data_IF_723624682256
#
_entry.id   IF_723624682256
#
_cell.length_a   1.000
_cell.length_b   1.000
_cell.length_c   1.000
_cell.angle_alpha   90.00
_cell.angle_beta   90.00
_cell.angle_gamma   90.00
#
_symmetry.space_group_name_H-M   'P 1'
#
loop_
_entity.id
_entity.type
_entity.pdbx_description
1 polymer ?
#
# COMPACT_ATOMS: atom_id res chain seq x y z
N UNK A 1 -14.52 0.89 16.42
CA UNK A 1 -13.02 0.37 15.18
C UNK A 1 -12.36 1.81 14.82
N UNK A 2 -11.00 1.31 14.85
CA UNK A 2 -10.44 2.11 14.52
C UNK A 2 -9.75 2.28 13.37
N UNK A 3 -9.75 3.29 12.26
CA UNK A 3 -9.38 3.08 10.64
C UNK A 3 -8.23 3.55 10.51
N UNK A 4 -7.35 3.03 10.01
CA UNK A 4 -5.93 3.68 9.54
C UNK A 4 -5.92 4.29 7.79
N UNK A 5 -6.40 4.99 7.53
CA UNK A 5 -6.54 5.63 6.33
C UNK A 5 -5.15 6.11 5.35
N UNK A 6 -4.82 5.68 4.61
CA UNK A 6 -3.36 5.98 3.75
C UNK A 6 -3.62 5.77 2.36
N UNK A 7 -2.81 6.54 2.06
CA UNK A 7 -2.28 6.71 0.04
C UNK A 7 -1.17 6.97 -0.19
N UNK A 8 -0.71 6.78 -1.56
CA UNK A 8 0.44 7.58 -1.63
C UNK A 8 1.57 7.62 -1.80
N UNK A 9 2.14 6.23 -1.14
CA UNK A 9 2.98 6.21 0.00
C UNK A 9 4.45 6.43 -0.81
N UNK A 10 3.97 5.75 -2.05
CA UNK A 10 5.07 6.17 -3.24
C UNK A 10 6.62 5.73 -2.70
N UNK A 11 6.60 3.95 -2.51
CA UNK A 11 7.70 3.18 -2.50
C UNK A 11 8.41 3.98 -0.83
N UNK A 12 7.30 4.82 -0.18
CA UNK A 12 8.22 5.31 1.69
C UNK A 12 7.22 4.78 2.41
N UNK A 13 6.69 3.49 2.12
CA UNK A 13 5.25 2.83 2.98
C UNK A 13 6.46 2.77 4.58
N UNK A 14 7.38 2.10 4.83
CA UNK A 14 8.55 1.72 5.40
C UNK A 14 8.69 3.01 6.66
N UNK A 15 9.00 4.46 6.24
CA UNK A 15 8.63 5.66 6.62
C UNK A 15 7.30 5.93 8.01
N UNK A 16 6.05 4.95 7.76
CA UNK A 16 5.07 5.04 8.58
C UNK A 16 5.49 4.44 9.81
N UNK A 17 4.35 4.89 10.86
CA UNK A 17 4.82 4.54 12.05
C UNK A 17 2.93 3.42 12.11
N UNK A 18 3.45 2.59 12.36
CA UNK A 18 1.91 1.53 12.28
C UNK A 18 1.15 1.85 13.60
N UNK A 19 -0.17 2.46 13.61
CA UNK A 19 -0.61 2.77 14.51
C UNK A 19 -1.50 1.23 15.20
N UNK A 20 -1.92 1.02 16.17
CA UNK A 20 -2.94 -0.24 16.45
C UNK A 20 -4.25 0.16 16.14
N UNK A 21 -4.53 -0.56 15.19
CA UNK A 21 -6.04 -0.06 14.53
C UNK A 21 -6.86 -1.71 14.48
N UNK A 22 -7.79 -1.43 14.35
CA UNK A 22 -8.44 -2.64 14.12
C UNK A 22 -8.64 -3.00 12.29
N UNK A 23 -8.34 -1.98 11.05
CA UNK A 23 -8.87 -2.02 10.02
C UNK A 23 -7.81 -0.77 9.37
N UNK A 24 -6.79 -1.51 8.15
CA UNK A 24 -5.95 -0.32 7.60
C UNK A 24 -6.49 -0.18 5.84
N UNK A 25 -6.96 0.93 5.54
CA UNK A 25 -6.85 1.43 3.83
C UNK A 25 -5.97 1.95 3.14
N UNK A 26 -5.95 1.32 2.23
CA UNK A 26 -4.62 1.98 1.57
C UNK A 26 -5.27 2.37 0.01
N UNK A 27 -5.49 3.26 -0.04
CA UNK A 27 -5.97 4.22 -1.76
C UNK A 27 -4.83 4.83 -2.58
N UNK A 28 -4.36 3.43 -2.83
CA UNK A 28 -3.57 3.48 -3.89
C UNK A 28 -1.99 4.23 -4.48
N UNK A 29 -1.73 3.66 -5.64
CA UNK A 29 -0.45 4.80 -5.30
C UNK A 29 0.88 4.19 -4.58
N UNK A 30 0.97 2.95 -3.78
CA UNK A 30 1.82 2.58 -3.66
C UNK A 30 3.56 2.47 -4.71
N UNK A 31 3.28 2.89 -5.28
CA UNK A 31 4.50 2.73 -6.11
C UNK A 31 4.32 4.35 -6.82
N UNK A 32 5.69 4.16 -8.18
CA UNK A 32 5.59 5.92 -8.68
C UNK A 32 5.57 5.74 -10.06
N UNK A 33 6.29 4.32 -10.58
CA UNK A 33 6.06 4.36 -12.32
C UNK A 33 4.81 3.87 -12.61
N UNK A 34 4.35 4.77 -13.87
CA UNK A 34 3.14 4.77 -14.73
C UNK A 34 3.20 3.17 -15.25
N UNK A 35 4.48 2.49 -15.75
CA UNK A 35 4.98 1.45 -16.36
C UNK A 35 4.86 0.06 -15.82
N UNK A 36 3.68 -0.60 -16.24
CA UNK A 36 3.42 -1.86 -15.20
C UNK A 36 4.97 -3.04 -14.72
N UNK A 37 5.77 -2.74 -15.84
CA UNK A 37 7.01 -3.99 -15.62
C UNK A 37 7.97 -3.24 -15.08
N UNK A 38 8.06 -1.96 -15.11
CA UNK A 38 8.75 -0.83 -14.06
C UNK A 38 8.12 -0.78 -12.22
N UNK A 39 6.67 -0.95 -12.32
CA UNK A 39 5.93 -0.91 -11.05
C UNK A 39 5.81 -2.13 -10.57
N UNK A 40 5.63 -3.11 -10.99
CA UNK A 40 5.84 -4.39 -10.16
C UNK A 40 6.70 -4.21 -9.43
N UNK A 41 7.95 -4.29 -9.40
CA UNK A 41 9.29 -4.46 -8.62
C UNK A 41 9.51 -3.67 -7.46
N UNK A 42 8.56 -2.53 -7.86
CA UNK A 42 8.22 -1.11 -6.62
C UNK A 42 7.06 -1.33 -5.92
N UNK A 43 6.56 -2.30 -6.59
CA UNK A 43 4.50 -2.34 -5.88
C UNK A 43 4.49 -3.43 -4.84
N UNK A 44 5.77 -4.52 -5.21
CA UNK A 44 6.15 -5.78 -4.71
C UNK A 44 6.58 -5.59 -2.90
N UNK A 45 7.20 -4.56 -2.94
CA UNK A 45 7.63 -4.50 -1.20
C UNK A 45 6.77 -3.84 -0.54
N UNK A 46 5.87 -3.21 -1.21
CA UNK A 46 4.41 -2.58 -0.39
C UNK A 46 3.88 -3.94 -0.10
N UNK A 47 3.26 -4.78 -0.98
CA UNK A 47 2.98 -5.87 -0.85
C UNK A 47 2.77 -6.67 0.10
N UNK A 48 4.44 -7.14 0.09
CA UNK A 48 4.77 -7.66 1.15
C UNK A 48 4.67 -7.19 2.54
N UNK A 49 5.24 -5.72 2.76
CA UNK A 49 5.50 -5.03 4.08
C UNK A 49 3.60 -5.16 4.72
N UNK A 50 2.79 -4.73 3.47
CA UNK A 50 1.16 -4.29 3.69
C UNK A 50 0.52 -5.50 4.81
N UNK A 51 1.04 -6.91 3.68
CA UNK A 51 0.88 -8.05 4.24
C UNK A 51 0.77 -8.68 5.71
N UNK A 52 2.16 -8.06 5.86
CA UNK A 52 2.76 -8.75 7.37
C UNK A 52 2.43 -7.19 8.07
N UNK A 53 1.38 -6.21 8.26
CA UNK A 53 1.05 -5.67 9.32
C UNK A 53 0.25 -6.44 10.15
N UNK A 54 0.29 -5.97 11.63
CA UNK A 54 -0.27 -6.84 12.61
C UNK A 54 -1.57 -5.79 12.63
N UNK A 55 -2.62 -6.15 11.89
CA UNK A 55 -4.12 -5.60 11.27
C UNK A 55 -4.91 -6.56 10.89
N UNK A 56 -5.76 -6.52 11.61
CA UNK A 56 -6.76 -7.89 11.47
C UNK A 56 -7.64 -7.70 10.11
N UNK A 57 -8.22 -6.66 9.66
CA UNK A 57 -8.36 -6.03 8.16
C UNK A 57 -7.45 -5.28 7.54
N UNK A 58 -7.22 -5.27 5.92
CA UNK A 58 -6.52 -4.89 5.26
C UNK A 58 -7.54 -4.94 4.03
N UNK A 59 -7.66 -3.32 3.35
CA UNK A 59 -8.41 -2.90 2.03
C UNK A 59 -7.69 -2.32 0.89
N UNK A 60 -7.13 -2.69 -0.15
CA UNK A 60 -6.68 -2.38 -0.99
C UNK A 60 -6.99 -1.67 -1.84
N UNK A 61 -7.31 0.03 -2.39
CA UNK A 61 -7.86 0.13 -3.37
C UNK A 61 -6.82 0.56 -4.68
N UNK A 62 -6.46 0.07 -5.91
CA UNK A 62 -5.68 1.09 -6.41
C UNK A 62 -5.57 2.25 -7.13
N UNK A 63 -4.76 2.74 -7.24
CA UNK A 63 -4.59 4.32 -7.95
C UNK A 63 -4.19 4.33 -9.35
N UNK A 64 -4.13 5.53 -9.64
CA UNK A 64 -3.50 5.23 -11.13
C UNK A 64 -2.09 5.21 -11.52
N UNK A 65 -0.84 5.33 -9.88
CA UNK A 65 -0.28 4.45 -10.28
C UNK A 65 0.03 3.13 -10.00
N UNK A 66 -1.03 2.43 -9.87
CA UNK A 66 -0.99 0.96 -8.95
C UNK A 66 -0.68 0.22 -10.49
N UNK A 67 0.35 0.45 -10.91
CA UNK A 67 -0.34 0.04 -12.82
C UNK A 67 0.23 -1.40 -13.12
N UNK A 68 0.96 -2.25 -11.34
CA UNK A 68 0.93 -3.40 -11.87
C UNK A 68 0.29 -4.52 -11.53
N UNK A 69 -1.24 -3.73 -10.99
CA UNK A 69 -2.26 -4.99 -10.57
C UNK A 69 -3.07 -4.79 -11.84
N UNK A 70 -2.92 -4.75 -13.13
CA UNK A 70 -3.92 -4.59 -14.56
C UNK A 70 -4.05 -6.54 -14.94
#
# INVERSE_FOLDING_TARGET
>A
MKIWFISDTHNRHRELTVPNVDLVIHCGDESTHGNAWMNEPEARPFFEWYSELDVATKVFVPGNHSTAME
#
